data_IF_132586120402
#
_entry.id   IF_132586120402
#
_cell.length_a   1.000
_cell.length_b   1.000
_cell.length_c   1.000
_cell.angle_alpha   90.00
_cell.angle_beta   90.00
_cell.angle_gamma   90.00
#
_symmetry.space_group_name_H-M   'P 1'
#
loop_
_entity.id
_entity.type
_entity.pdbx_description
1 polymer ?
#
# COMPACT_ATOMS: atom_id res chain seq x y z
N UNK A 1 -1.40 0.72 -18.23
CA UNK A 1 -1.54 2.03 -17.38
C UNK A 1 -0.61 1.38 -16.05
N UNK A 2 -0.13 2.29 -15.15
CA UNK A 2 0.60 1.83 -14.17
C UNK A 2 -0.33 2.21 -13.33
N UNK A 3 -0.64 1.30 -11.95
CA UNK A 3 -1.21 1.30 -10.86
C UNK A 3 -1.37 3.16 -10.10
N UNK A 4 -1.92 3.41 -9.32
CA UNK A 4 -1.86 4.81 -8.91
C UNK A 4 -2.52 4.74 -7.64
N UNK A 5 -2.50 5.62 -6.57
CA UNK A 5 -2.72 5.58 -5.57
C UNK A 5 -4.24 6.07 -5.64
N UNK A 6 -5.28 5.92 -4.67
CA UNK A 6 -6.50 7.33 -4.89
C UNK A 6 -6.97 6.91 -3.74
N UNK A 7 -7.47 8.51 -3.55
CA UNK A 7 -7.88 8.87 -2.20
C UNK A 7 -9.26 8.20 -1.89
N UNK A 8 -10.09 7.85 -1.09
CA UNK A 8 -11.22 6.75 -0.81
C UNK A 8 -12.19 8.21 -1.11
N UNK A 9 -13.31 8.17 -1.60
CA UNK A 9 -14.15 9.15 -1.71
C UNK A 9 -15.69 8.35 -0.78
N UNK A 10 -16.56 9.30 -0.79
CA UNK A 10 -17.38 9.36 0.26
C UNK A 10 -18.93 9.86 -0.19
N UNK A 11 -19.02 9.69 -1.59
CA UNK A 11 -20.49 9.85 -1.78
C UNK A 11 -21.27 9.10 -2.41
N UNK A 12 -22.33 9.10 -2.91
CA UNK A 12 -23.22 8.23 -3.34
C UNK A 12 -22.74 7.50 -4.22
N UNK A 13 -22.92 6.36 -4.48
CA UNK A 13 -22.40 5.83 -6.29
C UNK A 13 -21.02 5.86 -6.79
N UNK A 14 -20.44 6.08 -5.54
CA UNK A 14 -18.88 6.24 -5.76
C UNK A 14 -18.23 4.31 -5.70
N UNK A 15 -17.45 3.09 -6.44
CA UNK A 15 -17.46 2.05 -6.15
C UNK A 15 -15.50 2.01 -6.09
N UNK A 16 -15.32 1.29 -5.71
CA UNK A 16 -13.66 0.91 -5.37
C UNK A 16 -13.38 0.27 -6.87
N UNK A 17 -14.25 -0.88 -7.52
CA UNK A 17 -14.06 -1.54 -8.92
C UNK A 17 -13.07 -2.32 -8.18
N UNK A 18 -12.07 -2.12 -9.17
CA UNK A 18 -10.58 -3.14 -9.53
C UNK A 18 -9.88 -3.03 -8.31
N UNK A 19 -9.74 -1.76 -7.97
CA UNK A 19 -9.03 -1.32 -6.99
C UNK A 19 -9.25 -1.74 -5.58
N UNK A 20 -7.84 -1.96 -4.64
CA UNK A 20 -7.68 -2.72 -3.58
C UNK A 20 -8.00 -1.92 -2.28
N UNK A 21 -8.18 -2.08 -1.66
CA UNK A 21 -8.58 -0.43 -0.51
C UNK A 21 -7.37 -1.42 0.57
N UNK A 22 -6.07 -0.42 0.95
CA UNK A 22 -5.09 -0.82 1.94
C UNK A 22 -5.18 -0.09 3.12
N UNK A 23 -6.05 0.81 3.43
CA UNK A 23 -6.27 1.57 4.96
C UNK A 23 -7.20 0.54 6.05
N UNK A 24 -7.28 1.51 7.09
CA UNK A 24 -7.92 0.01 8.19
C UNK A 24 -9.32 -0.32 7.59
N UNK A 25 -9.71 -1.55 8.07
CA UNK A 25 -8.86 -2.54 8.78
C UNK A 25 -8.66 -3.62 8.23
N UNK A 26 -7.64 -3.30 6.75
CA UNK A 26 -7.53 -4.22 6.34
C UNK A 26 -6.19 -4.67 6.69
N UNK A 27 -5.52 -6.18 5.87
CA UNK A 27 -4.08 -6.41 6.15
C UNK A 27 -3.16 -5.72 5.87
N UNK A 28 -2.93 -4.87 5.42
CA UNK A 28 -2.09 -3.71 4.39
C UNK A 28 -1.92 -2.41 5.35
N UNK A 29 -2.51 -2.42 6.33
CA UNK A 29 -3.21 -1.08 6.87
C UNK A 29 -1.61 -1.21 7.70
N UNK A 30 -1.35 0.65 7.88
CA UNK A 30 -0.24 0.83 8.56
C UNK A 30 -0.62 0.15 10.40
N UNK A 31 0.36 -0.13 11.14
CA UNK A 31 0.05 -0.99 12.26
C UNK A 31 -0.04 0.56 13.32
N UNK A 32 -0.39 0.07 14.72
CA UNK A 32 -1.03 0.93 15.73
C UNK A 32 0.48 1.69 15.98
N UNK A 33 1.31 0.58 16.06
CA UNK A 33 2.52 0.99 17.08
C UNK A 33 3.45 1.08 16.14
N UNK A 34 3.28 1.94 14.94
CA UNK A 34 4.42 2.43 14.25
C UNK A 34 3.85 4.39 14.92
N UNK A 35 5.08 5.15 15.17
CA UNK A 35 4.92 6.26 15.55
C UNK A 35 6.04 7.01 15.03
N UNK A 36 5.53 8.53 15.38
CA UNK A 36 6.24 9.49 14.67
C UNK A 36 5.69 10.66 13.77
N UNK A 37 6.51 11.04 12.77
CA UNK A 37 5.98 11.43 11.90
C UNK A 37 5.58 10.83 10.33
N UNK A 38 5.04 11.58 9.47
CA UNK A 38 4.55 10.40 8.46
C UNK A 38 5.44 9.81 7.23
N UNK A 39 6.88 10.15 7.44
CA UNK A 39 7.66 9.57 6.65
C UNK A 39 8.15 8.68 7.71
N UNK A 40 8.64 9.17 8.85
CA UNK A 40 8.94 7.59 9.80
C UNK A 40 7.91 6.46 9.76
N UNK A 41 6.83 6.53 10.04
CA UNK A 41 5.19 5.90 9.60
C UNK A 41 5.98 5.00 8.71
N UNK A 42 6.06 5.68 7.72
CA UNK A 42 5.94 5.09 5.91
C UNK A 42 7.14 3.89 5.97
N UNK A 43 7.97 4.86 6.38
CA UNK A 43 9.86 4.18 6.81
C UNK A 43 9.77 3.00 7.24
N UNK A 44 8.70 2.93 8.69
CA UNK A 44 8.83 1.58 9.61
C UNK A 44 7.99 0.72 8.54
N UNK A 45 7.30 0.99 8.03
CA UNK A 45 6.28 0.11 7.28
C UNK A 45 6.70 -0.61 6.23
N UNK A 46 7.78 0.04 5.74
CA UNK A 46 8.36 -0.71 4.45
C UNK A 46 9.57 -1.53 4.61
N UNK A 47 10.39 -0.82 5.88
CA UNK A 47 10.91 -2.01 6.32
C UNK A 47 10.61 -3.39 7.02
N UNK A 48 9.48 -3.16 7.30
CA UNK A 48 8.52 -4.76 8.04
C UNK A 48 8.11 -5.52 6.39
N UNK A 49 8.13 -5.25 5.73
CA UNK A 49 7.80 -5.75 4.32
C UNK A 49 9.22 -5.96 4.07
N UNK A 50 9.89 -5.12 4.24
CA UNK A 50 11.51 -5.41 3.46
C UNK A 50 12.40 -7.15 4.56
N UNK A 51 11.75 -6.98 5.84
CA UNK A 51 12.37 -7.80 6.73
C UNK A 51 11.23 -9.15 6.36
N UNK A 52 10.29 -9.55 5.68
CA UNK A 52 9.78 -10.64 5.15
C UNK A 52 10.76 -11.43 4.77
N UNK A 53 10.07 -12.40 5.41
CA UNK A 53 10.58 -13.50 4.37
C UNK A 53 10.37 -13.54 2.46
N UNK A 54 10.94 -13.99 1.84
CA UNK A 54 10.71 -13.99 0.03
C UNK A 54 9.30 -14.43 -0.27
N UNK A 55 8.60 -15.49 0.21
CA UNK A 55 7.47 -16.05 0.17
C UNK A 55 6.72 -15.37 0.88
N UNK A 56 6.94 -15.06 2.18
CA UNK A 56 5.66 -14.46 2.95
C UNK A 56 5.51 -12.77 2.31
N UNK A 57 6.42 -11.88 1.94
CA UNK A 57 6.61 -11.16 1.01
C UNK A 57 5.28 -10.90 -0.17
N UNK A 58 6.04 -12.26 -0.98
CA UNK A 58 5.30 -12.61 -2.49
C UNK A 58 3.46 -12.40 -2.27
N UNK A 59 3.36 -13.51 -0.80
CA UNK A 59 1.73 -13.68 -0.66
C UNK A 59 1.36 -12.40 -0.64
N UNK A 60 2.05 -11.58 0.94
CA UNK A 60 1.43 -10.41 1.03
C UNK A 60 1.28 -9.00 -0.57
N UNK A 61 2.27 -8.80 -1.09
CA UNK A 61 2.14 -8.37 -2.45
C UNK A 61 1.26 -8.68 -3.25
N UNK A 62 0.92 -10.01 -4.02
CA UNK A 62 0.83 -10.34 -5.01
C UNK A 62 -0.69 -10.15 -5.11
N UNK A 63 -1.90 -9.79 -4.19
CA UNK A 63 -2.98 -9.60 -4.21
C UNK A 63 -2.98 -8.05 -4.86
N UNK A 64 -2.31 -6.74 -4.40
CA UNK A 64 -2.03 -5.73 -5.10
C UNK A 64 -1.44 -5.46 -6.49
N UNK A 65 -0.57 -6.46 -6.80
CA UNK A 65 -0.30 -5.91 -8.11
C UNK A 65 -0.72 -5.82 -9.12
N UNK A 66 -0.25 -4.95 -10.38
CA UNK A 66 -1.42 -4.33 -10.94
C UNK A 66 -2.72 -3.50 -10.74
N UNK A 67 -2.84 -3.76 -9.22
CA UNK A 67 -4.31 -3.12 -9.24
C UNK A 67 -3.86 -1.63 -8.44
N UNK A 68 -5.16 -0.76 -8.48
CA UNK A 68 -4.81 0.97 -7.78
C UNK A 68 -5.10 0.65 -6.49
N UNK A 69 -4.34 0.98 -5.53
CA UNK A 69 -4.46 1.01 -4.20
C UNK A 69 -5.08 2.24 -3.53
N UNK A 70 -6.43 2.19 -2.69
CA UNK A 70 -7.34 3.09 -2.28
C UNK A 70 -6.94 3.22 -0.96
N UNK A 71 -6.48 4.46 -0.14
CA UNK A 71 -6.33 5.01 0.87
C UNK A 71 -7.08 6.23 1.31
N UNK A 72 -6.74 6.54 2.55
CA UNK A 72 -7.51 7.45 3.48
C UNK A 72 -6.52 8.66 3.02
N UNK A 73 -5.06 8.81 2.90
CA UNK A 73 -4.36 9.50 2.93
C UNK A 73 -4.43 10.73 1.47
N UNK A 74 -4.52 12.25 2.12
CA UNK A 74 -4.11 12.98 1.04
C UNK A 74 -3.35 13.03 -0.07
N UNK A 75 -3.71 13.40 -1.31
CA UNK A 75 -3.00 13.28 -2.47
C UNK A 75 -1.41 13.39 -2.27
N UNK A 76 -1.16 14.73 -1.76
CA UNK A 76 0.13 15.38 -1.05
C UNK A 76 0.81 14.97 -0.03
N UNK A 77 0.48 13.63 0.60
CA UNK A 77 0.82 12.98 1.81
C UNK A 77 1.83 11.78 1.18
N UNK A 78 2.70 11.86 2.53
CA UNK A 78 3.23 10.19 1.96
C UNK A 78 2.41 9.32 2.98
N UNK A 79 2.11 8.46 1.92
CA UNK A 79 1.26 6.60 2.52
C UNK A 79 1.90 5.85 2.20
N UNK A 80 1.92 4.79 2.97
CA UNK A 80 1.91 3.69 2.91
C UNK A 80 1.62 3.00 1.91
N UNK A 81 0.61 3.51 1.14
CA UNK A 81 -0.06 2.81 0.04
C UNK A 81 1.15 3.31 -1.33
N UNK A 82 1.92 4.47 -1.16
CA UNK A 82 2.95 4.36 -2.46
C UNK A 82 4.04 3.59 -2.02
N UNK A 83 4.52 2.77 -0.72
CA UNK A 83 5.12 1.98 -0.48
C UNK A 83 5.18 0.57 -1.45
N UNK A 84 3.45 0.42 -1.10
CA UNK A 84 2.75 -0.89 -1.61
C UNK A 84 2.60 -1.47 -3.35
N UNK A 85 2.42 0.57 -3.57
CA UNK A 85 2.53 0.51 -5.02
C UNK A 85 3.72 0.05 -5.89
N UNK A 86 4.78 0.39 -5.24
CA UNK A 86 6.00 0.83 -5.66
C UNK A 86 6.78 -0.73 -5.49
N UNK A 87 6.15 -1.19 -4.38
CA UNK A 87 6.83 -2.98 -3.82
C UNK A 87 6.23 -4.17 -4.67
N UNK A 88 4.85 -3.82 -4.17
CA UNK A 88 4.08 -5.06 -5.41
C UNK A 88 4.21 -4.98 -7.44
N UNK A 89 4.70 -3.86 -6.96
CA UNK A 89 4.93 -3.56 -9.14
C UNK A 89 6.41 -3.44 -9.40
N UNK A 90 7.28 -3.61 -8.47
CA UNK A 90 8.70 -4.08 -8.91
C UNK A 90 9.13 -5.26 -9.67
N UNK A 91 9.90 -5.12 -10.77
CA UNK A 91 10.21 -5.92 -11.25
C UNK A 91 11.14 -6.89 -10.55
N UNK A 92 11.20 -8.45 -10.78
CA UNK A 92 11.98 -9.25 -10.51
C UNK A 92 13.01 -8.88 -10.57
N UNK A 93 13.92 -8.96 -9.79
CA UNK A 93 15.67 -8.93 -9.80
C UNK A 93 16.08 -10.29 -11.06
N UNK A 94 16.50 -10.30 -11.73
CA UNK A 94 17.26 -11.31 -12.48
C UNK A 94 18.64 -11.36 -11.99
N UNK A 95 18.62 -12.97 -11.45
CA UNK A 95 19.72 -12.65 -10.81
C UNK A 95 21.24 -13.57 -12.08
#
# INVERSE_FOLDING_TARGET
>A
MQPKRIKIQHYQGWRIGDAKYVGRPSRWAEPKELTGTRVQIVRQYEERILQMSPDDREKFLAPLRGKDLVCYCEPDEICHADVLLRLANAKPRKS
#
